data_IF_619537590309
#
_entry.id   IF_619537590309
#
_cell.length_a   1.000
_cell.length_b   1.000
_cell.length_c   1.000
_cell.angle_alpha   90.00
_cell.angle_beta   90.00
_cell.angle_gamma   90.00
#
_symmetry.space_group_name_H-M   'P 1'
#
loop_
_entity.id
_entity.type
_entity.pdbx_description
1 polymer ?
#
# COMPACT_ATOMS: atom_id res chain seq x y z
N UNK A 1 -13.16 -8.03 27.20
CA UNK A 1 -12.94 -6.67 26.71
C UNK A 1 -14.23 -6.58 25.54
N UNK A 2 -15.13 -5.87 25.85
CA UNK A 2 -15.91 -5.64 24.62
C UNK A 2 -15.59 -4.50 24.03
N UNK A 3 -14.75 -4.96 23.11
CA UNK A 3 -14.18 -3.68 21.80
C UNK A 3 -15.54 -3.50 20.84
N UNK A 4 -16.59 -2.40 20.85
CA UNK A 4 -17.13 -2.05 20.40
C UNK A 4 -16.18 -1.34 19.26
N UNK A 5 -16.54 -2.02 18.12
CA UNK A 5 -16.37 -1.55 16.83
C UNK A 5 -16.27 -0.02 16.41
N UNK A 6 -15.30 0.80 16.81
CA UNK A 6 -15.40 2.27 16.40
C UNK A 6 -15.87 2.17 14.76
N UNK A 7 -17.19 2.90 14.76
CA UNK A 7 -17.26 3.31 13.18
C UNK A 7 -16.13 3.81 12.43
N UNK A 8 -15.99 3.71 11.65
CA UNK A 8 -15.46 4.72 10.13
C UNK A 8 -15.59 5.96 10.71
N UNK A 9 -14.96 7.07 10.96
CA UNK A 9 -15.44 8.30 11.35
C UNK A 9 -14.43 8.88 9.88
N UNK A 10 -14.88 9.18 9.05
CA UNK A 10 -14.37 9.99 7.59
C UNK A 10 -13.93 11.67 8.25
N UNK A 11 -14.52 12.30 9.17
CA UNK A 11 -14.29 13.21 10.20
C UNK A 11 -12.75 13.52 11.00
N UNK A 12 -12.24 12.24 11.77
CA UNK A 12 -11.18 12.64 12.31
C UNK A 12 -10.67 11.25 12.21
N UNK A 13 -9.28 11.48 11.75
CA UNK A 13 -8.16 10.67 11.86
C UNK A 13 -7.71 9.67 12.94
N UNK A 14 -7.91 8.40 12.62
CA UNK A 14 -7.90 7.52 14.16
C UNK A 14 -7.06 5.94 13.50
N UNK A 15 -6.81 5.58 14.21
CA UNK A 15 -5.97 4.19 14.27
C UNK A 15 -6.82 3.11 13.35
N UNK A 16 -7.82 3.44 13.51
CA UNK A 16 -9.20 2.27 12.51
C UNK A 16 -8.30 2.89 10.63
N UNK A 17 -8.15 3.81 10.78
CA UNK A 17 -7.64 4.10 8.73
C UNK A 17 -6.72 2.94 8.42
N UNK A 18 -5.78 2.90 9.58
CA UNK A 18 -4.50 1.74 9.40
C UNK A 18 -5.41 0.05 8.66
N UNK A 19 -6.43 -0.17 9.61
CA UNK A 19 -7.17 -1.49 9.04
C UNK A 19 -7.77 -1.34 8.21
N UNK A 20 -9.07 -0.21 8.18
CA UNK A 20 -9.66 0.01 6.73
C UNK A 20 -8.86 0.09 5.60
N UNK A 21 -7.42 0.82 5.78
CA UNK A 21 -6.56 0.54 4.35
C UNK A 21 -6.05 -0.52 3.90
N UNK A 22 -5.61 -1.17 5.05
CA UNK A 22 -5.51 -2.85 4.93
C UNK A 22 -6.20 -3.42 4.52
N UNK A 23 -7.65 -3.51 4.59
CA UNK A 23 -8.49 -4.30 4.23
C UNK A 23 -8.88 -3.84 2.92
N UNK A 24 -8.81 -2.12 2.48
CA UNK A 24 -9.14 -2.23 0.97
C UNK A 24 -8.15 -2.36 -0.03
N UNK A 25 -6.69 -2.18 0.65
CA UNK A 25 -5.61 -2.80 -0.18
C UNK A 25 -5.80 -4.26 -0.38
N UNK A 26 -6.11 -4.68 0.17
CA UNK A 26 -6.20 -6.75 0.11
C UNK A 26 -7.32 -6.77 -0.75
N UNK A 27 -8.09 -5.76 -1.35
CA UNK A 27 -9.46 -6.16 -2.01
C UNK A 27 -9.15 -5.84 -2.71
N UNK A 28 -8.44 -4.62 -3.32
CA UNK A 28 -7.63 -4.22 -4.24
C UNK A 28 -6.50 -5.27 -4.93
N UNK A 29 -5.92 -5.83 -4.34
CA UNK A 29 -5.11 -6.80 -4.83
C UNK A 29 -5.40 -7.66 -5.10
N UNK A 30 -6.78 -8.79 -4.29
CA UNK A 30 -7.39 -9.40 -5.01
C UNK A 30 -7.95 -9.14 -6.74
N UNK A 31 -8.29 -7.95 -6.83
CA UNK A 31 -9.06 -7.39 -8.16
C UNK A 31 -7.76 -7.81 -9.07
N UNK A 32 -6.29 -7.36 -8.92
CA UNK A 32 -5.63 -7.49 -9.87
C UNK A 32 -4.77 -8.47 -9.89
N UNK A 33 -5.38 -9.77 -8.72
CA UNK A 33 -4.65 -11.40 -8.95
C UNK A 33 -5.45 -11.16 -10.40
N UNK A 34 -6.76 -11.43 -10.02
CA UNK A 34 -7.82 -11.40 -11.15
C UNK A 34 -7.46 -10.90 -12.19
N UNK A 35 -7.35 -9.72 -12.31
CA UNK A 35 -6.75 -9.18 -13.88
C UNK A 35 -5.84 -10.18 -14.44
N UNK A 36 -4.73 -10.30 -13.84
CA UNK A 36 -3.38 -11.27 -14.18
C UNK A 36 -3.85 -12.52 -14.83
N UNK A 37 -4.79 -12.87 -13.86
CA UNK A 37 -4.96 -14.46 -14.41
C UNK A 37 -5.81 -14.37 -15.79
N UNK A 38 -6.45 -13.23 -15.84
CA UNK A 38 -7.67 -13.57 -16.93
C UNK A 38 -6.75 -13.10 -18.07
N UNK A 39 -5.46 -12.42 -17.98
CA UNK A 39 -4.74 -11.86 -19.46
C UNK A 39 -3.33 -13.15 -19.51
N UNK A 40 -3.51 -13.86 -18.46
CA UNK A 40 -2.45 -14.82 -17.97
C UNK A 40 -3.23 -16.03 -19.26
N UNK A 41 -4.38 -16.84 -18.17
CA UNK A 41 -5.08 -17.73 -18.61
C UNK A 41 -6.45 -17.69 -19.41
N UNK A 42 -6.71 -16.68 -19.25
CA UNK A 42 -8.01 -15.98 -20.00
C UNK A 42 -7.81 -15.52 -21.49
N UNK A 43 -6.58 -15.50 -21.87
CA UNK A 43 -5.80 -14.79 -23.02
C UNK A 43 -6.60 -14.10 -23.54
N UNK A 44 -7.05 -12.89 -22.79
CA UNK A 44 -8.21 -11.65 -23.43
C UNK A 44 -7.49 -10.79 -24.16
N UNK A 45 -7.25 -10.68 -25.18
CA UNK A 45 -6.38 -10.19 -26.17
C UNK A 45 -6.40 -8.09 -25.82
N UNK A 46 -7.89 -7.60 -25.17
CA UNK A 46 -7.71 -6.73 -24.95
C UNK A 46 -7.00 -5.94 -24.36
N UNK A 47 -7.13 -6.69 -22.68
CA UNK A 47 -6.54 -6.46 -21.64
C UNK A 47 -4.98 -6.43 -21.82
N UNK A 48 -4.42 -8.01 -23.19
CA UNK A 48 -3.08 -8.00 -22.97
C UNK A 48 -2.27 -6.13 -23.49
N UNK A 49 -3.54 -5.77 -24.49
CA UNK A 49 -2.97 -4.29 -25.19
C UNK A 49 -2.41 -3.35 -24.26
N UNK A 50 -3.82 -3.53 -22.93
CA UNK A 50 -3.84 -2.37 -21.97
C UNK A 50 -2.77 -2.61 -21.10
N UNK A 51 -2.19 -3.96 -20.80
CA UNK A 51 -1.31 -4.14 -19.66
C UNK A 51 -0.08 -4.90 -20.51
N UNK A 52 0.50 -4.25 -21.65
CA UNK A 52 1.89 -5.44 -21.94
C UNK A 52 2.43 -6.00 -21.08
N UNK A 53 3.06 -5.12 -19.83
CA UNK A 53 3.85 -6.25 -18.99
C UNK A 53 2.92 -6.36 -18.03
N UNK A 54 2.33 -7.35 -18.32
CA UNK A 54 1.50 -8.44 -17.14
C UNK A 54 2.48 -8.85 -15.84
N UNK A 55 3.49 -9.30 -16.30
CA UNK A 55 4.82 -9.45 -14.88
C UNK A 55 4.73 -8.20 -13.59
N UNK A 56 3.99 -7.22 -14.33
CA UNK A 56 4.13 -5.58 -13.18
C UNK A 56 2.77 -5.95 -12.50
N UNK A 57 1.77 -6.19 -13.07
CA UNK A 57 0.65 -6.63 -12.77
C UNK A 57 0.70 -7.43 -11.12
N UNK A 58 1.33 -8.56 -11.60
CA UNK A 58 1.43 -9.82 -10.42
C UNK A 58 2.85 -9.00 -9.32
N UNK A 59 3.70 -8.14 -9.52
CA UNK A 59 4.21 -7.49 -8.94
C UNK A 59 3.96 -6.54 -8.09
N UNK A 60 3.06 -5.79 -8.33
CA UNK A 60 1.92 -5.25 -8.23
C UNK A 60 0.72 -5.49 -6.66
N UNK A 61 0.56 -6.77 -7.10
CA UNK A 61 -0.22 -7.32 -6.55
C UNK A 61 0.23 -7.78 -4.95
N UNK A 62 1.50 -8.42 -4.91
CA UNK A 62 2.23 -8.89 -4.75
C UNK A 62 3.11 -8.07 -3.47
N UNK A 63 3.09 -6.78 -3.85
CA UNK A 63 3.57 -5.69 -3.29
C UNK A 63 2.39 -5.05 -2.21
N UNK A 64 1.29 -4.72 -2.84
CA UNK A 64 -0.01 -4.20 -2.10
C UNK A 64 0.04 -5.70 -0.58
N UNK A 65 0.49 -6.96 -1.15
CA UNK A 65 -0.40 -7.81 0.34
C UNK A 65 0.41 -7.44 1.39
N UNK A 66 2.13 -7.14 0.80
CA UNK A 66 3.24 -6.96 2.02
C UNK A 66 2.41 -5.81 2.09
N UNK A 67 2.44 -4.56 1.48
CA UNK A 67 1.99 -2.83 2.32
C UNK A 67 0.86 -3.55 3.62
N UNK A 68 -0.35 -4.10 2.92
CA UNK A 68 -1.31 -4.41 3.79
C UNK A 68 -1.05 -5.23 5.00
N UNK A 69 0.18 -6.53 4.53
CA UNK A 69 0.45 -6.95 6.04
C UNK A 69 1.30 -6.14 7.04
N UNK A 70 2.30 -4.87 6.79
CA UNK A 70 2.96 -4.33 7.27
C UNK A 70 2.33 -3.66 7.98
N UNK A 71 1.25 -2.49 7.45
CA UNK A 71 -0.03 -2.07 7.85
C UNK A 71 -0.95 -2.71 9.00
N UNK A 72 -1.13 -3.80 8.92
CA UNK A 72 -1.61 -4.85 10.10
C UNK A 72 -0.93 -4.82 10.97
N UNK A 73 0.71 -5.79 10.85
CA UNK A 73 1.31 -4.96 12.26
C UNK A 73 1.83 -4.01 13.01
N UNK A 74 1.86 -2.87 11.78
CA UNK A 74 1.92 -1.34 12.72
C UNK A 74 0.41 -1.47 13.51
N UNK A 75 -0.20 -1.41 12.72
CA UNK A 75 -1.63 -1.36 13.60
C UNK A 75 -2.15 -2.27 15.17
N UNK A 76 -1.39 -3.60 14.89
CA UNK A 76 -2.04 -4.89 15.85
C UNK A 76 -0.80 -4.41 17.05
N UNK A 77 0.74 -4.14 16.89
CA UNK A 77 1.69 -3.73 17.25
C UNK A 77 1.40 -2.53 18.21
N UNK A 78 1.00 -1.68 17.14
CA UNK A 78 0.66 0.02 18.45
C UNK A 78 -0.32 -0.28 19.38
N UNK A 79 -1.59 -1.08 19.23
CA UNK A 79 -2.71 -1.81 19.64
C UNK A 79 -2.56 -2.46 21.22
N UNK A 80 -1.81 -3.52 20.53
CA UNK A 80 -0.91 -4.29 21.71
C UNK A 80 0.23 -3.45 22.94
N UNK A 81 0.80 -2.15 22.30
CA UNK A 81 1.84 -1.79 23.48
C UNK A 81 1.05 -0.41 23.82
N UNK A 82 -0.23 0.08 23.01
CA UNK A 82 -1.22 0.88 23.91
C UNK A 82 -0.16 2.56 23.61
N UNK A 83 0.22 2.39 22.08
CA UNK A 83 0.84 3.31 21.35
C UNK A 83 -0.45 4.04 20.34
N UNK A 84 -0.27 5.67 20.98
CA UNK A 84 -1.31 5.99 19.77
C UNK A 84 -0.29 7.19 18.55
N UNK A 85 -0.49 6.83 17.43
CA UNK A 85 0.34 7.38 16.18
C UNK A 85 -0.12 8.64 16.03
N UNK A 86 0.32 9.53 15.85
CA UNK A 86 -0.08 11.35 15.41
C UNK A 86 -1.08 10.97 14.21
N UNK A 87 -1.83 11.44 13.89
CA UNK A 87 -2.87 11.42 12.68
C UNK A 87 -2.06 11.48 11.49
N UNK A 88 -1.04 12.92 11.27
CA UNK A 88 -0.25 12.85 9.97
C UNK A 88 0.15 11.53 9.98
N UNK A 89 0.88 10.82 10.83
CA UNK A 89 1.74 10.12 10.60
C UNK A 89 0.64 8.29 10.11
N UNK A 90 -0.68 8.60 10.41
CA UNK A 90 -1.42 7.94 10.09
C UNK A 90 -1.43 7.81 8.43
N UNK A 91 -1.96 8.98 8.69
CA UNK A 91 -2.57 9.57 6.96
C UNK A 91 -1.06 9.21 5.55
N UNK A 92 0.55 9.33 6.50
CA UNK A 92 1.36 9.00 5.19
C UNK A 92 1.63 7.59 5.19
N UNK A 93 0.89 7.01 5.88
CA UNK A 93 1.30 5.68 6.63
C UNK A 93 0.21 5.35 5.20
N UNK A 94 -1.37 5.40 5.53
CA UNK A 94 -2.32 5.16 4.53
C UNK A 94 -2.07 5.86 2.99
N UNK A 95 -1.36 6.93 2.60
CA UNK A 95 -1.06 7.14 1.57
C UNK A 95 0.32 6.57 0.42
N UNK A 96 1.23 6.09 1.49
CA UNK A 96 2.15 5.22 1.24
C UNK A 96 1.56 3.78 0.93
N UNK A 97 0.98 3.19 1.70
CA UNK A 97 0.70 1.77 1.67
C UNK A 97 -0.25 1.28 0.01
N UNK A 98 -1.02 2.86 -0.23
CA UNK A 98 -1.95 2.96 -1.40
C UNK A 98 -0.75 3.19 -2.58
N UNK A 99 -0.05 4.20 -3.06
CA UNK A 99 0.91 4.48 -3.48
C UNK A 99 2.40 3.92 -4.15
N UNK A 100 2.69 3.43 -2.95
CA UNK A 100 3.97 2.61 -3.15
C UNK A 100 3.87 1.33 -4.46
N UNK A 101 2.89 0.79 -4.20
CA UNK A 101 2.69 -0.25 -5.33
C UNK A 101 2.00 0.44 -6.46
N UNK A 102 1.16 1.62 -6.59
CA UNK A 102 1.30 2.16 -7.25
C UNK A 102 1.62 1.71 -9.17
N UNK A 103 2.96 2.53 -9.04
CA UNK A 103 4.07 2.29 -9.64
C UNK A 103 4.29 1.23 -11.04
N UNK A 104 3.75 0.25 -10.48
CA UNK A 104 4.12 -1.39 -11.05
C UNK A 104 2.33 -1.45 -11.62
N UNK A 105 1.62 -0.55 -11.28
CA UNK A 105 0.56 -0.55 -12.98
C UNK A 105 1.10 0.06 -13.78
N UNK A 106 1.38 1.34 -13.27
CA UNK A 106 1.91 2.10 -14.61
C UNK A 106 3.07 2.01 -15.07
N UNK A 107 3.68 1.28 -14.79
CA UNK A 107 4.46 -0.54 -15.73
C UNK A 107 4.14 -1.13 -16.51
N UNK A 108 3.12 -1.67 -15.81
CA UNK A 108 2.12 -2.50 -16.56
C UNK A 108 1.55 -1.92 -17.53
N UNK A 109 1.10 -0.95 -17.81
CA UNK A 109 0.52 -0.35 -18.99
C UNK A 109 1.80 0.15 -19.78
N UNK A 110 2.59 1.11 -19.59
CA UNK A 110 3.57 1.73 -19.97
C UNK A 110 5.00 1.14 -19.49
N UNK A 111 5.81 0.06 -19.94
CA UNK A 111 6.99 -0.55 -19.51
C UNK A 111 8.38 0.39 -19.56
N UNK A 112 7.83 1.80 -19.89
CA UNK A 112 9.39 3.00 -19.82
C UNK A 112 8.59 3.74 -18.43
N UNK A 113 7.57 3.68 -18.19
CA UNK A 113 7.52 4.20 -16.70
C UNK A 113 8.32 4.34 -15.48
N UNK A 114 8.50 5.61 -15.17
CA UNK A 114 9.70 5.42 -13.79
C UNK A 114 11.14 4.63 -14.35
N UNK A 115 11.23 4.69 -15.52
CA UNK A 115 12.80 5.24 -16.15
C UNK A 115 13.58 6.36 -15.66
N UNK A 116 14.21 6.00 -14.75
CA UNK A 116 15.11 7.26 -13.73
C UNK A 116 16.19 7.83 -15.33
N UNK A 117 16.20 8.01 -16.64
CA UNK A 117 16.39 8.54 -17.19
C UNK A 117 16.25 9.78 -17.32
N UNK A 118 15.16 10.52 -17.15
CA UNK A 118 14.28 11.88 -16.76
C UNK A 118 14.82 11.92 -15.41
N UNK A 119 14.41 13.58 -15.10
CA UNK A 119 14.73 14.04 -13.07
C UNK A 119 13.14 13.93 -13.33
N UNK A 120 12.25 13.61 -13.89
CA UNK A 120 10.63 13.65 -13.53
C UNK A 120 10.31 12.12 -12.75
N UNK A 121 10.64 11.54 -14.07
CA UNK A 121 10.99 10.03 -13.20
C UNK A 121 11.32 9.35 -12.37
N UNK A 122 12.71 10.11 -11.93
CA UNK A 122 13.66 10.07 -10.53
C UNK A 122 12.83 10.42 -9.48
N UNK A 123 11.91 11.71 -9.47
CA UNK A 123 11.13 12.51 -8.89
C UNK A 123 9.70 11.10 -8.23
N UNK A 124 9.15 10.89 -9.31
CA UNK A 124 7.84 9.86 -9.44
C UNK A 124 8.09 8.67 -8.50
N UNK A 125 9.56 7.85 -9.20
CA UNK A 125 9.74 6.86 -7.98
C UNK A 125 9.79 7.77 -6.48
N UNK A 126 10.52 8.26 -6.31
CA UNK A 126 11.05 8.76 -5.10
C UNK A 126 9.08 9.69 -3.92
N UNK A 127 8.44 10.05 -4.77
CA UNK A 127 7.16 10.18 -4.38
C UNK A 127 6.71 9.10 -4.11
N UNK A 128 6.81 7.90 -4.49
CA UNK A 128 5.87 6.68 -4.34
C UNK A 128 6.58 5.94 -3.02
N UNK A 129 7.82 5.87 -2.49
CA UNK A 129 8.19 5.08 -2.05
C UNK A 129 8.93 5.74 -0.50
N UNK A 130 8.81 7.48 -0.64
CA UNK A 130 8.89 8.25 0.71
C UNK A 130 7.99 7.69 1.38
N UNK A 131 6.29 8.63 1.27
CA UNK A 131 5.71 8.10 2.16
C UNK A 131 5.52 6.87 3.46
N UNK A 132 5.35 6.00 2.49
CA UNK A 132 5.78 4.44 2.88
C UNK A 132 6.87 4.56 3.94
N UNK A 133 7.96 4.87 3.71
CA UNK A 133 9.20 4.58 4.36
C UNK A 133 9.45 5.34 5.45
N UNK A 134 8.66 6.98 5.09
CA UNK A 134 8.32 7.67 6.56
C UNK A 134 7.56 7.12 7.80
N UNK A 135 6.46 6.95 6.89
CA UNK A 135 5.42 5.94 8.01
C UNK A 135 5.59 4.86 8.84
N UNK A 136 6.01 4.17 7.70
CA UNK A 136 6.53 2.98 8.25
C UNK A 136 8.04 2.91 9.73
N UNK A 137 8.63 3.81 8.47
CA UNK A 137 9.75 4.00 10.01
C UNK A 137 9.32 5.23 11.20
N UNK A 138 8.82 6.16 10.83
CA UNK A 138 8.28 6.09 12.20
C UNK A 138 7.65 5.38 13.33
N UNK A 139 6.95 4.35 12.52
CA UNK A 139 5.76 3.30 13.31
C UNK A 139 6.85 2.69 14.55
N UNK A 140 7.67 2.13 13.27
CA UNK A 140 8.80 1.22 14.11
C UNK A 140 9.85 1.95 15.27
N UNK A 141 10.25 3.29 14.55
CA UNK A 141 10.75 3.62 15.93
C UNK A 141 10.03 3.76 17.21
N UNK A 142 8.66 3.85 17.29
CA UNK A 142 7.89 4.52 18.27
C UNK A 142 8.23 3.21 18.64
N UNK A 143 7.39 1.76 18.11
CA UNK A 143 7.54 0.82 18.65
C UNK A 143 8.87 0.16 19.14
N UNK A 144 9.97 0.64 18.62
CA UNK A 144 11.51 0.12 19.81
C UNK A 144 11.50 1.20 20.94
N UNK A 145 10.60 2.19 20.96
CA UNK A 145 11.30 2.75 21.92
C UNK A 145 9.78 2.88 23.09
N UNK A 146 8.86 1.89 22.61
CA UNK A 146 7.60 1.28 23.72
C UNK A 146 8.10 0.22 24.08
N UNK A 147 9.29 -0.36 23.79
CA UNK A 147 9.74 -1.77 24.15
C UNK A 147 11.50 -1.74 25.18
N UNK A 148 11.98 -0.16 24.42
CA UNK A 148 12.94 -0.49 25.42
C UNK A 148 13.14 0.36 26.41
#
# INVERSE_FOLDING_TARGET
>A
MNESIVPLSLSEVSMSWLLATAAGVVVFSLALAWLGSLIVYGKIASLRRVFPATHNLIRCHVDYLIMASLLGLVYFSCLHLGIALPPVVIVILCIGVIYNPLGFIFQAMDPTFGKTDSVAGRVAVLLGFLPATLGFGYAMVAILAALL
#
